data_IF_697258942663
#
_entry.id   IF_697258942663
#
_cell.length_a   1.000
_cell.length_b   1.000
_cell.length_c   1.000
_cell.angle_alpha   90.00
_cell.angle_beta   90.00
_cell.angle_gamma   90.00
#
_symmetry.space_group_name_H-M   'P 1'
#
loop_
_entity.id
_entity.type
_entity.pdbx_description
1 polymer ?
#
# COMPACT_ATOMS: atom_id res chain seq x y z
N UNK A 1 8.77 24.93 -2.72
CA UNK A 1 8.57 23.29 -3.46
C UNK A 1 9.58 23.28 -3.04
N UNK A 2 10.13 21.88 -1.98
CA UNK A 2 11.20 21.01 -1.66
C UNK A 2 11.36 20.14 -2.87
N UNK A 3 12.34 20.42 -3.64
CA UNK A 3 12.51 19.82 -4.86
C UNK A 3 12.72 18.18 -4.36
N UNK A 4 12.54 17.77 -3.94
CA UNK A 4 12.99 16.07 -3.39
C UNK A 4 12.04 15.63 -2.89
N UNK A 5 10.55 16.07 -2.24
CA UNK A 5 10.09 15.24 -1.70
C UNK A 5 8.39 15.98 -2.01
N UNK A 6 7.99 13.86 -2.24
CA UNK A 6 6.76 14.10 -2.09
C UNK A 6 5.79 13.91 -1.23
N UNK A 7 4.53 14.97 -0.85
CA UNK A 7 3.92 14.90 0.35
C UNK A 7 2.45 15.05 0.30
N UNK A 8 1.30 14.27 0.74
CA UNK A 8 -0.12 14.04 0.85
C UNK A 8 0.08 14.32 2.34
N UNK A 9 -1.24 15.01 2.42
CA UNK A 9 -2.13 15.13 3.56
C UNK A 9 -3.22 14.28 3.28
N UNK A 10 -4.09 14.22 4.33
CA UNK A 10 -5.48 13.88 4.60
C UNK A 10 -6.12 14.49 5.58
N UNK A 11 -7.15 15.47 5.21
CA UNK A 11 -7.91 15.78 6.18
C UNK A 11 -8.96 15.27 6.23
N UNK A 12 -9.64 15.85 7.83
CA UNK A 12 -10.81 15.25 8.02
C UNK A 12 -11.24 16.68 9.38
N UNK A 13 -12.46 17.21 8.53
CA UNK A 13 -12.90 18.30 9.47
C UNK A 13 -12.04 19.24 9.72
N UNK A 14 -11.08 19.69 8.62
CA UNK A 14 -10.15 20.78 8.49
C UNK A 14 -8.77 20.34 9.68
N UNK A 15 -8.83 19.39 10.10
CA UNK A 15 -7.94 18.85 10.89
C UNK A 15 -7.00 17.47 9.85
N UNK A 16 -5.47 17.93 10.46
CA UNK A 16 -4.71 16.66 9.58
C UNK A 16 -4.54 15.34 10.37
N UNK A 17 -5.46 14.60 9.32
CA UNK A 17 -5.63 12.66 9.61
C UNK A 17 -4.05 12.31 9.30
N UNK A 18 -3.70 12.51 8.36
CA UNK A 18 -3.02 11.50 7.84
C UNK A 18 -1.64 11.86 7.27
N UNK A 19 -0.95 11.98 6.76
CA UNK A 19 0.59 12.54 6.09
C UNK A 19 0.97 10.78 5.43
N UNK A 20 1.92 11.06 4.28
CA UNK A 20 2.32 10.41 3.50
C UNK A 20 3.59 11.04 2.73
N UNK A 21 4.65 11.37 2.95
CA UNK A 21 5.92 11.71 2.73
C UNK A 21 6.88 10.59 2.02
N UNK A 22 7.60 10.86 1.00
CA UNK A 22 8.00 9.97 0.02
C UNK A 22 9.43 10.76 -0.61
N UNK A 23 10.60 10.45 -0.11
CA UNK A 23 11.51 11.06 -1.20
C UNK A 23 12.14 10.77 -2.20
N UNK A 24 12.89 10.73 -3.51
CA UNK A 24 13.42 10.06 -4.72
C UNK A 24 13.96 9.40 -4.15
N UNK A 25 15.42 9.53 -3.38
CA UNK A 25 16.22 8.83 -2.85
C UNK A 25 16.00 7.55 -2.00
N UNK A 26 14.99 7.76 -1.28
CA UNK A 26 13.86 6.62 -0.37
C UNK A 26 12.70 6.06 -0.79
N UNK A 27 12.59 6.23 -1.91
CA UNK A 27 11.28 5.76 -2.83
C UNK A 27 11.07 4.09 -2.41
N UNK A 28 9.35 4.18 -1.94
CA UNK A 28 9.24 2.44 -1.96
C UNK A 28 9.50 1.88 -3.20
N UNK A 29 10.12 0.59 -2.89
CA UNK A 29 10.02 -0.32 -4.31
C UNK A 29 8.68 -1.70 -3.66
N UNK A 30 8.19 -1.57 -2.65
CA UNK A 30 7.00 -2.15 -2.52
C UNK A 30 5.98 -2.03 -3.55
N UNK A 31 5.58 -3.34 -4.10
CA UNK A 31 4.96 -3.72 -5.09
C UNK A 31 5.18 -3.37 -6.65
N UNK A 32 6.40 -2.89 -6.82
CA UNK A 32 7.70 -3.36 -7.84
C UNK A 32 7.88 -5.00 -8.15
N UNK A 33 7.93 -4.97 -9.41
CA UNK A 33 7.99 -6.43 -10.04
C UNK A 33 9.50 -6.55 -10.52
N UNK A 34 10.34 -7.65 -10.44
CA UNK A 34 11.32 -7.93 -10.81
C UNK A 34 11.96 -8.84 -11.41
N UNK A 35 12.10 -9.33 -12.80
CA UNK A 35 12.64 -10.48 -13.05
C UNK A 35 14.37 -10.56 -12.33
N UNK A 36 14.36 -11.42 -11.17
CA UNK A 36 15.58 -11.73 -10.73
C UNK A 36 16.02 -13.20 -11.16
N UNK A 37 17.35 -13.04 -10.87
CA UNK A 37 18.24 -14.37 -10.37
C UNK A 37 18.38 -15.29 -8.99
N UNK A 38 17.97 -16.25 -8.97
CA UNK A 38 18.38 -16.91 -7.41
C UNK A 38 20.07 -16.75 -7.31
N UNK A 39 20.71 -16.24 -6.06
CA UNK A 39 22.19 -16.24 -6.17
C UNK A 39 22.10 -16.98 -5.05
N UNK A 40 21.49 -17.19 -3.71
CA UNK A 40 21.70 -18.70 -2.85
C UNK A 40 20.95 -18.65 -2.34
N UNK A 41 20.59 -20.29 -2.06
CA UNK A 41 19.50 -21.06 -1.56
C UNK A 41 20.02 -21.38 -0.43
N UNK A 42 19.22 -21.07 0.73
CA UNK A 42 19.72 -21.32 1.81
C UNK A 42 18.47 -22.36 2.99
N UNK A 43 19.08 -23.35 2.95
CA UNK A 43 17.95 -24.74 3.19
C UNK A 43 17.05 -24.81 4.71
N UNK A 44 18.39 -24.40 5.60
CA UNK A 44 18.47 -24.26 6.89
C UNK A 44 17.60 -23.06 7.60
N UNK A 45 16.73 -21.86 6.45
CA UNK A 45 16.50 -20.51 6.63
C UNK A 45 14.95 -21.42 5.77
N UNK A 46 14.94 -21.77 5.06
CA UNK A 46 13.70 -22.09 4.23
C UNK A 46 13.25 -20.97 3.47
N UNK A 47 14.47 -20.62 3.15
CA UNK A 47 14.56 -19.06 2.05
C UNK A 47 15.72 -18.95 0.92
N UNK A 48 15.64 -17.89 0.08
CA UNK A 48 16.70 -17.72 -0.83
C UNK A 48 17.21 -16.18 -0.94
N UNK A 49 18.10 -15.68 -1.64
CA UNK A 49 18.44 -15.10 -1.51
C UNK A 49 18.32 -14.45 -3.53
N UNK A 50 17.92 -13.75 -3.49
CA UNK A 50 17.38 -13.45 -5.13
C UNK A 50 17.99 -12.11 -5.51
N UNK A 51 18.90 -11.89 -6.11
CA UNK A 51 19.52 -10.73 -7.03
C UNK A 51 18.45 -9.61 -8.14
N UNK A 52 18.27 -8.61 -7.30
CA UNK A 52 17.08 -8.02 -8.32
C UNK A 52 17.50 -6.68 -8.94
N UNK A 53 19.20 -6.54 -8.92
CA UNK A 53 19.56 -5.43 -9.80
C UNK A 53 19.33 -4.09 -8.59
N UNK A 54 19.36 -4.56 -7.13
CA UNK A 54 19.93 -3.41 -6.23
C UNK A 54 21.04 -3.73 -5.21
N UNK A 55 21.54 -2.46 -4.76
CA UNK A 55 22.92 -2.81 -3.53
C UNK A 55 23.05 -4.17 -2.53
N UNK A 56 21.27 -4.49 -2.35
CA UNK A 56 20.99 -5.79 -1.53
C UNK A 56 19.78 -6.96 -2.59
N UNK A 57 20.70 -8.12 -2.39
CA UNK A 57 19.73 -8.83 -2.61
C UNK A 57 18.61 -9.02 -1.95
N UNK A 58 17.26 -9.15 -2.73
CA UNK A 58 16.19 -9.37 -2.11
C UNK A 58 16.01 -11.06 -1.52
N UNK A 59 14.79 -11.20 -0.57
CA UNK A 59 14.60 -12.33 0.33
C UNK A 59 13.75 -12.70 0.32
N UNK A 60 13.41 -13.84 -0.11
CA UNK A 60 12.31 -14.74 -0.99
C UNK A 60 12.12 -15.94 -0.04
N UNK A 61 10.60 -16.03 0.66
CA UNK A 61 10.88 -17.36 2.00
C UNK A 61 9.99 -18.39 1.13
N UNK A 62 10.13 -19.84 1.54
CA UNK A 62 9.75 -20.88 0.77
C UNK A 62 8.15 -20.81 0.43
N UNK A 63 7.27 -19.77 1.74
CA UNK A 63 6.07 -19.80 1.87
C UNK A 63 5.49 -18.44 0.86
N UNK A 64 6.61 -17.96 0.11
CA UNK A 64 5.94 -16.70 -0.78
C UNK A 64 6.19 -17.49 -1.90
N UNK A 65 6.60 -18.42 -2.04
CA UNK A 65 6.72 -18.89 -3.41
C UNK A 65 5.42 -19.80 -4.10
N UNK A 66 4.68 -19.64 -4.91
CA UNK A 66 3.71 -20.11 -5.65
C UNK A 66 3.85 -21.39 -6.50
N UNK A 67 3.63 -22.75 -6.20
CA UNK A 67 3.39 -23.40 -6.81
C UNK A 67 1.97 -24.03 -7.51
N UNK A 68 1.73 -23.65 -8.66
CA UNK A 68 0.37 -24.55 -9.31
C UNK A 68 -0.10 -25.43 -9.06
N UNK A 69 0.89 -26.74 -9.08
CA UNK A 69 0.64 -28.02 -8.92
C UNK A 69 0.50 -28.62 -7.13
N UNK A 70 0.50 -27.63 -6.60
CA UNK A 70 0.80 -28.09 -4.96
C UNK A 70 -0.17 -27.43 -4.17
N UNK A 71 -1.04 -26.54 -4.60
CA UNK A 71 -2.26 -25.97 -3.91
C UNK A 71 -3.09 -26.85 -2.66
N UNK A 72 -2.73 -26.80 -1.81
CA UNK A 72 -3.69 -28.38 -0.86
C UNK A 72 -2.60 -28.28 0.19
N UNK A 73 -0.84 -28.53 -0.13
CA UNK A 73 -0.02 -28.79 0.84
C UNK A 73 1.19 -28.00 1.35
N UNK A 74 0.67 -26.98 1.89
CA UNK A 74 1.60 -25.91 2.29
C UNK A 74 2.27 -26.05 3.20
N UNK A 75 2.53 -27.39 4.17
CA UNK A 75 3.45 -27.54 4.92
C UNK A 75 4.47 -29.40 4.51
N UNK A 76 5.36 -28.38 4.54
CA UNK A 76 6.59 -29.58 4.09
C UNK A 76 7.07 -29.47 2.98
N UNK A 77 7.24 -27.67 2.23
CA UNK A 77 8.25 -27.66 1.30
C UNK A 77 9.42 -27.11 1.55
N UNK A 78 10.64 -28.16 0.89
CA UNK A 78 11.75 -27.31 0.96
C UNK A 78 12.28 -26.34 -0.12
N UNK A 79 12.47 -25.73 0.61
CA UNK A 79 13.12 -24.36 -0.70
C UNK A 79 13.99 -24.89 -1.91
N UNK A 80 14.59 -26.03 -1.19
CA UNK A 80 15.38 -26.51 -2.62
C UNK A 80 15.16 -27.26 -3.51
N UNK A 81 13.56 -27.67 -2.88
CA UNK A 81 12.93 -28.61 -4.02
C UNK A 81 12.14 -27.55 -5.07
N UNK A 82 11.88 -26.41 -4.66
CA UNK A 82 11.65 -25.37 -5.45
C UNK A 82 12.14 -24.45 -6.23
N UNK A 83 13.42 -24.07 -5.73
CA UNK A 83 14.02 -23.06 -6.76
C UNK A 83 15.71 -23.48 -6.52
N UNK A 84 16.17 -23.00 -7.60
CA UNK A 84 17.98 -23.52 -7.85
C UNK A 84 18.64 -22.51 -8.12
N UNK A 85 19.48 -22.07 -7.34
CA UNK A 85 20.73 -21.30 -7.66
C UNK A 85 21.27 -20.85 -9.46
N UNK A 86 21.28 -19.90 -9.25
CA UNK A 86 20.62 -19.17 -11.00
C UNK A 86 19.99 -19.00 -11.94
N UNK A 87 18.68 -19.72 -11.19
CA UNK A 87 17.75 -19.88 -11.82
C UNK A 87 17.05 -18.57 -11.82
N UNK A 88 16.21 -18.00 -12.78
CA UNK A 88 15.26 -16.86 -13.16
C UNK A 88 14.44 -17.01 -12.83
N UNK A 89 13.66 -15.73 -11.83
CA UNK A 89 12.19 -15.69 -11.23
C UNK A 89 11.72 -14.80 -11.00
N UNK A 90 10.52 -14.87 -11.33
CA UNK A 90 9.84 -13.37 -11.27
C UNK A 90 9.20 -13.08 -10.18
N UNK A 91 9.42 -11.95 -9.58
CA UNK A 91 9.27 -11.98 -7.99
C UNK A 91 8.50 -10.31 -7.96
N UNK A 92 8.29 -10.02 -7.03
CA UNK A 92 7.25 -8.98 -6.21
C UNK A 92 8.36 -8.43 -4.80
N UNK A 93 8.33 -6.97 -4.95
CA UNK A 93 8.61 -6.53 -3.48
C UNK A 93 7.26 -6.35 -2.76
N UNK A 94 7.61 -6.95 -1.47
CA UNK A 94 6.55 -6.93 -0.27
C UNK A 94 7.09 -5.82 0.71
N UNK A 95 8.01 -5.88 0.77
CA UNK A 95 8.56 -4.53 1.87
C UNK A 95 10.58 -3.96 1.60
N UNK A 96 10.60 -2.78 1.83
CA UNK A 96 11.17 -2.33 1.42
C UNK A 96 12.50 -2.78 2.44
N UNK A 97 14.08 -2.69 1.27
CA UNK A 97 14.94 -3.26 2.45
C UNK A 97 15.21 -2.15 3.39
N UNK A 98 15.38 -3.00 4.12
CA UNK A 98 15.79 -2.38 5.89
C UNK A 98 17.03 -2.55 6.61
N UNK A 99 18.06 -1.57 6.75
CA UNK A 99 19.54 -1.22 8.06
C UNK A 99 20.64 -2.06 6.80
N UNK A 100 20.50 -3.37 7.19
CA UNK A 100 21.11 -4.54 6.93
C UNK A 100 20.18 -5.24 5.85
N UNK A 101 19.01 -4.95 6.11
CA UNK A 101 18.34 -6.64 5.60
C UNK A 101 17.73 -6.37 3.76
N UNK A 102 17.91 -6.86 3.17
CA UNK A 102 17.10 -6.51 1.59
C UNK A 102 15.90 -6.21 1.45
N UNK A 103 15.32 -6.38 0.76
CA UNK A 103 13.78 -6.43 0.35
C UNK A 103 13.32 -8.08 0.76
N UNK A 104 12.15 -7.73 1.12
CA UNK A 104 10.84 -8.83 1.02
C UNK A 104 10.22 -9.30 -0.40
N UNK A 105 10.38 -10.74 -0.72
CA UNK A 105 9.98 -10.54 -1.92
C UNK A 105 8.70 -12.29 -2.29
N UNK A 106 7.97 -11.89 -2.88
CA UNK A 106 7.12 -13.09 -3.17
C UNK A 106 6.96 -13.64 -4.71
N UNK A 107 6.59 -14.70 -5.11
CA UNK A 107 6.37 -14.79 -6.37
C UNK A 107 4.61 -14.67 -6.48
N UNK A 108 3.79 -14.78 -5.73
CA UNK A 108 2.61 -14.37 -5.84
C UNK A 108 2.66 -12.46 -6.36
N UNK A 109 2.25 -12.53 -7.27
CA UNK A 109 2.21 -10.86 -8.09
C UNK A 109 0.84 -10.89 -7.79
N UNK A 110 0.60 -9.59 -7.15
CA UNK A 110 -0.49 -8.80 -7.29
C UNK A 110 -0.61 -7.95 -7.92
N UNK A 111 -1.70 -7.12 -8.94
CA UNK A 111 -1.29 -5.86 -8.91
C UNK A 111 -2.90 -5.13 -8.89
N UNK A 112 -2.75 -4.10 -7.91
CA UNK A 112 -3.74 -3.63 -7.23
C UNK A 112 -4.28 -2.46 -8.26
N UNK A 113 -5.84 -2.53 -8.88
CA UNK A 113 -6.28 -1.63 -8.84
C UNK A 113 -7.12 -0.67 -8.01
N UNK A 114 -8.05 0.40 -8.71
CA UNK A 114 -8.79 1.25 -7.35
C UNK A 114 -9.80 0.06 -7.00
N UNK A 115 -10.57 -0.53 -7.81
CA UNK A 115 -11.93 -1.28 -7.05
C UNK A 115 -11.14 -2.92 -6.51
N UNK A 116 -10.48 -3.51 -7.46
CA UNK A 116 -10.14 -4.59 -7.07
C UNK A 116 -8.12 -5.07 -7.43
N UNK A 117 -7.81 -5.87 -6.60
CA UNK A 117 -6.75 -6.34 -7.06
C UNK A 117 -6.73 -7.85 -8.20
N UNK A 118 -6.01 -7.70 -8.85
CA UNK A 118 -5.68 -8.99 -10.03
C UNK A 118 -4.26 -9.71 -9.44
N UNK A 119 -4.88 -11.01 -9.03
CA UNK A 119 -3.54 -11.99 -8.54
C UNK A 119 -3.63 -13.00 -9.69
N UNK A 120 -2.64 -13.04 -10.90
CA UNK A 120 -2.26 -13.54 -12.16
C UNK A 120 -2.24 -15.35 -11.77
N UNK A 121 -1.51 -15.43 -10.66
CA UNK A 121 -1.10 -16.68 -10.57
C UNK A 121 -2.00 -17.42 -9.65
N UNK A 122 -3.40 -16.27 -9.04
CA UNK A 122 -4.28 -16.98 -7.74
C UNK A 122 -5.57 -17.38 -8.80
N UNK A 123 -6.54 -18.24 -7.96
CA UNK A 123 -7.83 -18.85 -8.57
C UNK A 123 -9.10 -17.57 -7.43
N UNK A 124 -9.93 -17.85 -8.06
CA UNK A 124 -11.16 -18.22 -7.68
C UNK A 124 -11.61 -15.72 -7.23
N UNK A 125 -13.03 -15.98 -6.23
CA UNK A 125 -13.04 -14.57 -6.26
C UNK A 125 -13.01 -14.13 -4.32
N UNK A 126 -12.17 -13.35 -4.04
CA UNK A 126 -12.33 -12.59 -2.59
C UNK A 126 -13.44 -11.44 -2.63
N UNK A 127 -14.06 -11.35 -1.55
CA UNK A 127 -14.29 -9.64 -1.34
C UNK A 127 -13.73 -8.91 -0.09
N UNK A 128 -13.00 -7.98 0.48
CA UNK A 128 -12.98 -7.21 1.48
C UNK A 128 -14.16 -7.68 2.42
N UNK A 129 -13.89 -7.99 3.34
CA UNK A 129 -14.14 -8.20 4.92
C UNK A 129 -14.75 -7.25 5.79
N UNK A 130 -14.69 -5.75 4.90
CA UNK A 130 -14.55 -4.44 5.86
C UNK A 130 -16.49 -3.93 5.30
N UNK A 131 -16.59 -4.46 4.14
CA UNK A 131 -17.83 -4.27 3.50
C UNK A 131 -18.65 -4.81 4.06
N UNK A 132 -19.97 -4.35 4.53
CA UNK A 132 -21.84 -4.68 4.66
C UNK A 132 -21.61 -5.81 3.98
N UNK A 133 -22.28 -6.80 4.26
CA UNK A 133 -22.54 -8.31 3.83
C UNK A 133 -23.35 -8.53 2.61
N UNK A 134 -24.64 -7.35 2.24
CA UNK A 134 -25.25 -6.78 1.45
C UNK A 134 -24.58 -6.61 0.03
N UNK A 135 -23.56 -5.49 0.04
CA UNK A 135 -22.60 -4.96 -0.42
C UNK A 135 -21.40 -5.95 -1.06
N UNK A 136 -21.25 -6.91 0.38
CA UNK A 136 -20.40 -8.16 -1.02
C UNK A 136 -20.67 -8.95 -1.45
N UNK A 137 -22.43 -9.27 -1.94
CA UNK A 137 -23.27 -10.16 -2.55
C UNK A 137 -22.92 -9.58 -3.49
N UNK A 138 -23.33 -8.32 -3.62
CA UNK A 138 -23.70 -7.51 -5.09
C UNK A 138 -22.36 -7.29 -5.59
N UNK A 139 -21.44 -7.21 -5.16
CA UNK A 139 -19.78 -6.95 -5.60
C UNK A 139 -19.44 -8.38 -6.05
N UNK A 140 -19.82 -9.93 -5.32
CA UNK A 140 -19.13 -10.57 -5.46
C UNK A 140 -20.26 -11.28 -7.27
N UNK A 141 -21.68 -10.89 -7.08
CA UNK A 141 -21.98 -11.17 -8.20
C UNK A 141 -21.82 -10.06 -9.43
N UNK A 142 -21.43 -9.06 -9.34
CA UNK A 142 -20.82 -8.45 -10.58
C UNK A 142 -19.55 -8.85 -10.94
N UNK A 143 -18.14 -9.29 -10.08
CA UNK A 143 -17.27 -9.95 -10.75
C UNK A 143 -17.75 -11.79 -10.81
N UNK A 144 -18.60 -12.15 -10.72
CA UNK A 144 -18.98 -13.16 -11.17
C UNK A 144 -19.40 -13.79 -12.12
N UNK A 145 -20.59 -12.42 -12.91
CA UNK A 145 -21.06 -12.44 -14.23
C UNK A 145 -19.62 -11.87 -15.19
N UNK A 146 -18.46 -11.37 -14.97
CA UNK A 146 -17.81 -11.05 -15.73
C UNK A 146 -16.54 -12.14 -16.02
N UNK A 147 -16.84 -13.29 -15.80
CA UNK A 147 -16.74 -14.36 -16.37
C UNK A 147 -14.57 -14.45 -16.32
N UNK A 148 -14.12 -13.82 -15.19
CA UNK A 148 -12.55 -14.03 -15.17
C UNK A 148 -11.69 -15.26 -15.57
N UNK A 149 -11.54 -15.82 -16.79
CA UNK A 149 -11.10 -16.39 -16.82
C UNK A 149 -9.58 -16.94 -16.76
N UNK A 150 -8.57 -16.03 -15.78
CA UNK A 150 -7.36 -16.34 -15.81
C UNK A 150 -6.97 -15.32 -14.83
N UNK A 151 -6.46 -16.15 -13.80
CA UNK A 151 -6.36 -15.15 -12.01
C UNK A 151 -7.64 -15.20 -11.49
N UNK A 152 -6.81 -14.64 -9.92
CA UNK A 152 -7.75 -14.48 -9.16
C UNK A 152 -8.50 -13.17 -8.77
N UNK A 153 -9.12 -12.39 -8.61
CA UNK A 153 -9.61 -10.85 -8.19
C UNK A 153 -10.07 -11.06 -6.59
N UNK A 154 -9.51 -9.98 -6.51
CA UNK A 154 -10.13 -9.57 -4.81
C UNK A 154 -10.53 -8.05 -4.85
N UNK A 155 -11.94 -8.07 -4.21
CA UNK A 155 -12.57 -6.51 -4.25
C UNK A 155 -11.96 -6.10 -3.34
N UNK A 156 -11.69 -4.67 -3.52
CA UNK A 156 -11.21 -4.14 -2.36
C UNK A 156 -12.42 -3.22 -1.65
N UNK A 157 -12.32 -2.51 -0.27
CA UNK A 157 -13.28 -1.55 0.50
C UNK A 157 -14.10 -0.81 -0.62
N UNK A 158 -12.63 -0.05 -1.33
CA UNK A 158 -12.86 1.33 -2.11
C UNK A 158 -13.94 1.03 -3.88
N UNK A 159 -14.48 -0.46 -3.56
CA UNK A 159 -15.40 -0.65 -4.57
C UNK A 159 -16.62 -0.56 -3.96
N UNK A 160 -17.19 0.38 -2.64
CA UNK A 160 -18.73 0.60 -2.31
C UNK A 160 -19.19 1.31 -3.07
N UNK A 161 -20.77 0.86 -3.26
CA UNK A 161 -21.07 1.39 -4.41
C UNK A 161 -20.50 1.87 -5.94
N UNK A 162 -19.57 1.10 -6.63
CA UNK A 162 -18.93 1.18 -7.95
C UNK A 162 -20.30 0.45 -8.88
N UNK A 163 -19.96 0.84 -9.76
CA UNK A 163 -20.89 0.05 -11.04
C UNK A 163 -19.96 -1.06 -11.56
N UNK A 164 -20.82 -2.19 -11.77
CA UNK A 164 -20.06 -2.87 -12.88
C UNK A 164 -19.31 -3.04 -13.49
N UNK A 165 -19.93 -1.10 -14.50
CA UNK A 165 -18.24 -1.15 -15.55
C UNK A 165 -17.55 -0.64 -15.10
N UNK A 166 -17.39 0.37 -13.60
CA UNK A 166 -16.54 0.87 -13.02
C UNK A 166 -15.33 -0.79 -13.03
N UNK A 167 -16.00 -1.99 -12.16
CA UNK A 167 -14.57 -2.42 -11.79
C UNK A 167 -14.55 -3.36 -12.49
N UNK A 168 -15.08 -3.25 -14.17
CA UNK A 168 -15.03 -4.55 -15.11
C UNK A 168 -13.71 -3.62 -15.75
N UNK A 169 -13.87 -2.23 -15.64
CA UNK A 169 -12.96 -1.07 -16.34
C UNK A 169 -11.64 -1.60 -16.13
N UNK A 170 -11.23 -1.72 -14.65
CA UNK A 170 -10.32 -1.55 -13.77
C UNK A 170 -9.78 -2.81 -13.88
N UNK A 171 -10.19 -3.85 -13.82
CA UNK A 171 -10.27 -5.51 -13.96
C UNK A 171 -9.10 -5.61 -15.54
N UNK A 172 -9.95 -4.78 -16.75
CA UNK A 172 -9.47 -5.16 -17.78
C UNK A 172 -8.28 -4.12 -17.85
N UNK A 173 -8.06 -3.13 -17.30
CA UNK A 173 -6.86 -2.67 -17.21
C UNK A 173 -5.86 -3.06 -16.60
N UNK A 174 -5.97 -3.67 -15.09
CA UNK A 174 -4.83 -4.65 -14.78
C UNK A 174 -4.47 -5.79 -15.42
N UNK A 175 -5.32 -6.67 -15.97
CA UNK A 175 -5.09 -7.90 -16.96
C UNK A 175 -4.44 -7.27 -18.26
N UNK A 176 -4.37 -6.18 -19.14
CA UNK A 176 -3.45 -5.87 -20.00
C UNK A 176 -2.35 -5.07 -19.38
N UNK A 177 -1.74 -4.68 -17.87
CA UNK A 177 -1.02 -4.43 -17.45
C UNK A 177 -0.23 -5.66 -17.21
N UNK A 178 -0.80 -6.80 -16.75
CA UNK A 178 -0.08 -7.98 -16.63
C UNK A 178 0.36 -8.57 -17.94
N UNK A 179 -0.41 -8.65 -18.86
CA UNK A 179 0.34 -8.88 -20.40
C UNK A 179 1.54 -8.13 -21.01
N UNK A 180 1.41 -6.82 -20.84
CA UNK A 180 2.51 -6.33 -20.92
C UNK A 180 3.86 -7.04 -19.80
N UNK A 181 3.71 -6.70 -18.83
CA UNK A 181 4.69 -7.25 -17.57
C UNK A 181 5.18 -8.86 -17.78
N UNK A 182 4.31 -9.69 -18.50
CA UNK A 182 5.06 -10.72 -19.02
C UNK A 182 5.53 -10.91 -20.02
N UNK A 183 5.01 -10.17 -20.69
CA UNK A 183 5.94 -10.10 -22.69
C UNK A 183 7.44 -9.07 -22.28
N UNK A 184 7.63 -8.08 -21.27
CA UNK A 184 8.85 -8.05 -20.60
C UNK A 184 9.69 -9.29 -20.04
N UNK A 185 9.29 -9.76 -19.22
CA UNK A 185 9.35 -10.45 -18.66
C UNK A 185 10.12 -11.66 -19.44
N UNK A 186 10.16 -11.81 -20.80
CA UNK A 186 10.08 -13.03 -21.49
C UNK A 186 11.57 -12.61 -22.42
N UNK A 187 11.45 -11.34 -22.57
CA UNK A 187 12.66 -10.76 -23.39
C UNK A 187 13.50 -10.22 -22.74
N UNK A 188 13.69 -9.52 -21.43
CA UNK A 188 14.20 -9.09 -20.22
C UNK A 188 15.64 -10.00 -19.51
N UNK A 189 16.91 -9.69 -19.94
CA UNK A 189 17.42 -10.55 -19.28
C UNK A 189 18.16 -9.70 -17.74
N UNK A 190 17.93 -10.82 -17.07
CA UNK A 190 17.18 -10.67 -15.00
C UNK A 190 19.09 -10.36 -14.99
N UNK A 191 19.33 -9.83 -14.13
CA UNK A 191 18.41 -9.03 -13.11
C UNK A 191 17.27 -7.53 -13.82
N UNK A 192 16.14 -7.15 -13.63
CA UNK A 192 15.90 -6.24 -14.62
C UNK A 192 14.44 -6.08 -13.67
N UNK A 193 14.24 -4.61 -13.66
CA UNK A 193 12.63 -4.45 -13.00
C UNK A 193 11.59 -3.88 -14.30
N UNK A 194 10.71 -4.75 -14.38
CA UNK A 194 9.75 -5.19 -15.11
C UNK A 194 8.82 -3.84 -15.06
N UNK A 195 7.96 -4.06 -13.79
CA UNK A 195 7.06 -3.06 -13.17
C UNK A 195 7.68 -1.69 -12.22
N UNK A 196 7.37 -0.90 -12.41
CA UNK A 196 7.89 0.07 -11.14
C UNK A 196 6.31 0.50 -10.28
N UNK A 197 5.75 0.66 -9.20
CA UNK A 197 4.96 0.82 -8.41
C UNK A 197 4.56 2.41 -8.94
N UNK A 198 3.13 2.60 -8.79
CA UNK A 198 2.97 4.44 -9.13
C UNK A 198 3.24 4.79 -7.83
N UNK A 199 3.65 6.36 -8.04
CA UNK A 199 4.19 7.40 -7.10
C UNK A 199 2.97 7.30 -6.38
N UNK A 200 3.39 8.17 -5.13
CA UNK A 200 3.08 8.55 -3.73
C UNK A 200 1.40 9.12 -4.21
N UNK A 201 1.58 10.20 -4.64
CA UNK A 201 0.23 10.68 -5.00
C UNK A 201 -1.01 10.00 -5.82
N UNK A 202 -0.32 8.86 -7.00
CA UNK A 202 -1.08 8.46 -7.44
C UNK A 202 -1.66 6.94 -6.61
N UNK A 203 -0.64 6.60 -6.43
CA UNK A 203 -1.19 5.53 -4.67
C UNK A 203 -1.93 5.99 -4.20
N UNK A 204 -1.99 7.20 -3.26
CA UNK A 204 -2.87 7.67 -2.28
C UNK A 204 -4.51 7.58 -2.88
N UNK A 205 -4.30 8.21 -4.16
CA UNK A 205 -5.51 8.40 -4.78
C UNK A 205 -6.36 7.34 -5.09
N UNK A 206 -5.36 6.61 -5.32
CA UNK A 206 -6.45 5.11 -6.06
C UNK A 206 -6.65 4.33 -4.79
N UNK A 207 -6.20 4.44 -3.57
CA UNK A 207 -6.39 3.82 -2.30
C UNK A 207 -7.58 4.18 -1.05
N UNK A 208 -6.93 5.98 -1.53
CA UNK A 208 -7.92 6.84 -0.43
C UNK A 208 -9.32 7.91 -1.30
N UNK A 209 -8.75 7.87 -2.33
CA UNK A 209 -10.02 9.29 -2.72
C UNK A 209 -11.20 8.39 -3.30
N UNK A 210 -12.18 8.01 -2.31
CA UNK A 210 -13.34 7.99 -2.39
C UNK A 210 -14.33 9.15 -2.48
N UNK A 211 -15.75 8.12 -3.03
CA UNK A 211 -16.93 9.30 -2.92
C UNK A 211 -17.13 9.92 -1.61
N UNK A 212 -16.46 9.48 -0.37
CA UNK A 212 -16.42 10.64 0.44
C UNK A 212 -16.02 11.81 0.85
N UNK A 213 -14.53 11.65 -0.07
CA UNK A 213 -13.75 12.99 -0.20
C UNK A 213 -14.36 14.15 -0.70
N UNK A 214 -14.52 15.36 -0.17
CA UNK A 214 -15.36 16.81 -0.93
C UNK A 214 -14.34 16.65 -1.61
N UNK A 215 -12.52 17.27 -1.80
CA UNK A 215 -12.06 17.42 -3.04
C UNK A 215 -10.46 17.13 -2.66
N UNK A 216 -9.92 16.94 -3.84
CA UNK A 216 -8.47 17.12 -3.79
C UNK A 216 -7.70 18.05 -4.58
N UNK A 217 -6.65 18.40 -3.35
CA UNK A 217 -5.97 19.59 -3.96
C UNK A 217 -4.79 19.45 -4.24
N UNK A 218 -4.08 20.08 -5.84
CA UNK A 218 -2.57 20.35 -5.86
C UNK A 218 -1.91 20.51 -6.66
N UNK A 219 -1.08 21.05 -5.69
CA UNK A 219 0.15 21.68 -6.43
C UNK A 219 1.21 22.47 -7.37
N UNK A 220 1.46 21.19 -7.74
CA UNK A 220 2.37 20.43 -9.12
C UNK A 220 1.80 20.36 -10.33
N UNK A 221 1.44 20.73 -11.26
CA UNK A 221 0.58 20.65 -12.34
C UNK A 221 0.88 20.01 -12.97
N UNK A 222 2.17 19.04 -13.12
CA UNK A 222 2.26 18.04 -13.87
C UNK A 222 1.47 16.06 -13.18
N UNK A 223 1.74 16.40 -11.73
CA UNK A 223 0.77 15.75 -11.08
C UNK A 223 -0.34 15.65 -10.73
N UNK A 224 -0.94 17.09 -11.10
CA UNK A 224 -2.92 17.15 -11.03
C UNK A 224 -2.69 16.67 -12.53
N UNK A 225 -2.29 17.30 -13.74
CA UNK A 225 -2.69 16.48 -14.94
C UNK A 225 -2.96 14.83 -15.09
N UNK A 226 -2.09 14.10 -13.94
CA UNK A 226 -2.02 12.49 -13.95
C UNK A 226 -2.53 12.01 -12.88
N UNK A 227 -3.19 12.60 -12.23
CA UNK A 227 -4.17 12.37 -11.74
C UNK A 227 -5.45 12.35 -11.98
N UNK A 228 -5.92 13.33 -12.78
CA UNK A 228 -6.89 13.70 -13.51
C UNK A 228 -7.39 12.43 -14.54
N UNK A 229 -5.92 12.27 -15.52
CA UNK A 229 -5.41 11.72 -16.16
C UNK A 229 -5.81 9.57 -16.29
N UNK A 230 -5.57 9.50 -14.89
CA UNK A 230 -5.66 8.33 -14.08
C UNK A 230 -7.43 8.46 -13.65
N UNK A 231 -8.17 9.53 -13.19
CA UNK A 231 -9.37 9.29 -12.55
C UNK A 231 -10.52 9.11 -13.81
N UNK A 232 -10.07 9.90 -15.18
CA UNK A 232 -10.88 9.50 -15.99
C UNK A 232 -10.94 8.60 -16.88
N UNK A 233 -10.00 7.47 -16.32
CA UNK A 233 -10.14 6.40 -17.12
C UNK A 233 -10.73 5.63 -15.60
N UNK A 234 -10.46 5.58 -14.67
CA UNK A 234 -10.90 4.88 -13.80
C UNK A 234 -12.06 5.04 -12.91
N UNK A 235 -12.11 6.08 -12.63
CA UNK A 235 -13.74 6.70 -11.90
C UNK A 235 -14.06 8.79 -12.57
N UNK A 236 -14.62 8.36 -13.41
CA UNK A 236 -14.32 9.87 -14.12
C UNK A 236 -15.43 11.12 -13.70
N UNK A 237 -16.33 10.86 -12.87
CA UNK A 237 -17.19 11.56 -11.61
C UNK A 237 -15.89 12.34 -10.66
N UNK A 238 -14.80 11.10 -10.23
CA UNK A 238 -13.95 12.06 -9.45
C UNK A 238 -13.10 12.89 -9.92
N UNK A 239 -13.24 13.23 -11.21
CA UNK A 239 -11.80 14.04 -12.05
C UNK A 239 -12.62 15.29 -11.76
N UNK A 240 -13.53 15.81 -11.67
CA UNK A 240 -14.18 16.91 -11.70
C UNK A 240 -13.66 17.30 -9.58
N UNK A 241 -13.69 16.34 -9.26
CA UNK A 241 -13.34 16.77 -7.64
C UNK A 241 -11.22 17.29 -7.29
N UNK A 242 -10.97 16.97 -8.45
CA UNK A 242 -9.47 17.86 -8.87
C UNK A 242 -9.06 18.59 -8.76
N UNK A 243 -8.78 19.88 -8.15
CA UNK A 243 -8.51 21.33 -7.96
C UNK A 243 -6.78 21.51 -7.65
N UNK A 244 -6.60 22.78 -8.56
CA UNK A 244 -5.19 23.11 -8.56
C UNK A 244 -5.09 24.01 -7.75
N UNK A 245 -4.24 23.96 -6.65
CA UNK A 245 -3.32 25.32 -5.94
C UNK A 245 -2.44 26.37 -6.80
N UNK A 246 -3.16 27.11 -6.89
CA UNK A 246 -2.73 28.37 -7.68
C UNK A 246 -2.50 29.75 -6.64
N UNK A 247 -2.30 29.82 -5.58
CA UNK A 247 -2.07 30.87 -4.24
C UNK A 247 -0.91 30.65 -4.28
N UNK A 248 0.04 32.48 -3.82
CA UNK A 248 1.28 32.18 -3.45
C UNK A 248 1.54 31.58 -2.24
N UNK A 249 0.53 31.59 -1.32
CA UNK A 249 0.94 30.59 0.14
C UNK A 249 1.18 29.49 -0.60
N UNK A 250 2.35 28.65 -0.02
CA UNK A 250 1.93 27.14 0.23
C UNK A 250 0.87 26.31 0.54
N UNK A 251 0.79 25.48 -0.24
CA UNK A 251 -0.49 24.29 0.30
C UNK A 251 -0.60 24.07 1.71
N UNK A 252 0.71 23.56 1.82
CA UNK A 252 0.34 23.31 3.38
C UNK A 252 0.74 24.03 4.37
N UNK A 253 1.08 25.22 4.18
CA UNK A 253 1.30 26.47 5.48
C UNK A 253 -0.46 27.00 5.28
N UNK A 254 -1.10 27.21 4.23
CA UNK A 254 -2.49 27.62 4.10
C UNK A 254 -3.24 26.66 5.23
N UNK A 255 -3.19 25.22 4.89
CA UNK A 255 -4.00 24.08 5.58
C UNK A 255 -3.58 23.74 7.13
N UNK A 256 -2.48 24.23 7.78
CA UNK A 256 -1.91 23.72 8.70
C UNK A 256 -1.43 22.85 8.99
N UNK A 257 -1.11 21.78 7.70
CA UNK A 257 -0.54 20.78 7.74
C UNK A 257 1.01 20.92 7.86
N UNK A 258 1.83 21.80 7.55
CA UNK A 258 3.23 22.31 7.87
C UNK A 258 3.39 22.31 9.39
N UNK A 259 2.32 22.96 10.15
CA UNK A 259 2.45 23.05 11.62
C UNK A 259 1.90 21.33 12.24
N UNK A 260 1.26 20.83 12.15
CA UNK A 260 0.64 19.69 12.17
C UNK A 260 2.17 18.91 12.26
N UNK A 261 2.19 18.48 10.75
CA UNK A 261 3.88 18.19 11.05
C UNK A 261 5.20 18.37 11.78
N UNK A 262 5.50 19.52 11.85
CA UNK A 262 5.93 20.18 13.26
C UNK A 262 5.99 19.89 14.53
N UNK A 263 4.81 19.69 14.97
CA UNK A 263 4.23 19.52 16.03
C UNK A 263 4.49 18.22 16.12
N UNK A 264 4.02 16.80 15.36
CA UNK A 264 5.04 15.62 15.73
C UNK A 264 6.42 15.13 15.94
N UNK A 265 6.80 16.54 15.65
CA UNK A 265 8.83 16.48 16.43
C UNK A 265 8.96 16.68 17.59
N UNK A 266 7.65 17.28 18.23
CA UNK A 266 7.76 17.56 20.09
C UNK A 266 7.85 16.30 20.90
N UNK A 267 8.47 16.34 21.61
CA UNK A 267 8.73 15.19 22.73
C UNK A 267 7.52 15.56 23.63
N UNK A 268 6.70 16.51 23.58
CA UNK A 268 4.87 16.01 24.43
C UNK A 268 3.75 16.60 23.61
N UNK A 269 3.05 15.70 23.64
CA UNK A 269 1.74 15.98 22.94
C UNK A 269 0.69 15.74 23.76
N UNK A 270 0.09 16.98 23.94
CA UNK A 270 -0.93 17.44 24.66
C UNK A 270 -2.33 16.62 24.53
N UNK A 271 -2.96 16.31 25.12
CA UNK A 271 -4.15 14.98 24.62
C UNK A 271 -5.38 16.43 24.88
N UNK A 272 -6.75 15.76 23.68
CA UNK A 272 -7.78 17.07 24.09
C UNK A 272 -8.19 16.56 26.02
N UNK A 273 -8.13 15.67 26.41
CA UNK A 273 -8.37 15.65 27.64
C UNK A 273 -7.99 15.99 28.84
N UNK A 274 -7.08 17.17 28.23
CA UNK A 274 -6.17 17.84 29.12
C UNK A 274 -4.81 16.96 30.08
N UNK A 275 -4.68 16.17 29.87
CA UNK A 275 -3.53 15.29 29.95
C UNK A 275 -2.12 14.97 28.50
N UNK A 276 -1.08 15.07 28.70
CA UNK A 276 0.38 14.59 27.68
C UNK A 276 0.49 13.51 27.80
N UNK A 277 1.46 13.31 26.27
CA UNK A 277 1.71 12.36 26.31
C UNK A 277 3.17 12.60 26.12
N UNK A 278 4.93 12.04 26.78
CA UNK A 278 5.79 12.41 26.80
C UNK A 278 6.82 11.03 26.01
N UNK A 279 7.67 11.15 24.81
CA UNK A 279 7.79 10.55 23.96
C UNK A 279 9.55 10.24 24.35
N UNK A 280 10.16 9.42 25.00
CA UNK A 280 11.70 8.99 24.97
C UNK A 280 11.90 7.92 24.03
N UNK A 281 13.31 8.56 23.16
CA UNK A 281 13.49 7.76 22.26
C UNK A 281 14.91 6.97 23.29
N UNK A 282 15.02 5.34 23.23
CA UNK A 282 16.12 4.79 23.67
C UNK A 282 16.62 4.20 22.45
N UNK A 283 17.64 3.42 22.78
CA UNK A 283 18.79 2.86 21.62
C UNK A 283 17.58 1.59 21.02
N UNK A 284 16.77 0.74 21.78
CA UNK A 284 16.05 -0.15 21.20
C UNK A 284 14.77 -0.07 21.41
N UNK A 285 14.44 0.68 22.07
CA UNK A 285 12.60 1.25 22.20
C UNK A 285 12.18 2.16 22.32
N UNK A 286 11.04 2.73 22.11
CA UNK A 286 10.29 4.08 22.51
C UNK A 286 9.90 3.92 23.58
N UNK A 287 10.04 4.62 24.94
CA UNK A 287 9.74 4.88 25.84
C UNK A 287 8.17 5.79 25.71
N UNK A 288 6.62 5.26 26.25
CA UNK A 288 5.70 7.02 26.37
C UNK A 288 5.41 6.95 27.53
N UNK A 289 5.31 8.04 28.32
CA UNK A 289 5.36 8.27 29.73
C UNK A 289 3.68 9.15 29.55
N UNK A 290 3.03 8.62 30.08
CA UNK A 290 1.50 9.02 29.83
C UNK A 290 0.89 9.84 31.40
N UNK A 291 0.78 10.94 31.13
CA UNK A 291 0.39 11.89 31.98
C UNK A 291 -1.33 12.45 31.90
N UNK A 292 -2.08 12.43 33.56
CA UNK A 292 -3.27 12.71 33.29
C UNK A 292 -3.47 14.16 33.46
N UNK A 293 -2.43 14.82 33.50
CA UNK A 293 -2.58 16.64 33.71
C UNK A 293 -3.21 17.02 34.69
N UNK A 294 -3.66 17.53 34.67
CA UNK A 294 -4.91 18.57 35.78
C UNK A 294 -5.46 17.52 36.39
N UNK A 295 -6.21 16.53 35.56
CA UNK A 295 -7.07 15.06 36.19
C UNK A 295 -7.03 14.77 37.52
N UNK A 296 -7.29 14.94 38.53
CA UNK A 296 -7.09 14.46 40.14
C UNK A 296 -7.98 12.96 40.14
N UNK A 297 -9.12 12.66 38.68
CA UNK A 297 -10.14 11.90 39.60
C UNK A 297 -11.44 12.32 39.73
N UNK A 298 -12.36 11.69 39.63
CA UNK A 298 -13.58 12.45 40.05
C UNK A 298 -14.44 11.39 40.28
N UNK A 299 -15.27 11.23 41.45
CA UNK A 299 -15.99 10.29 42.35
C UNK A 299 -17.05 10.12 41.40
N UNK A 300 -17.24 10.50 40.40
CA UNK A 300 -18.55 10.23 39.32
C UNK A 300 -17.99 9.04 38.19
N UNK A 301 -18.75 7.96 37.78
CA UNK A 301 -18.82 7.09 37.47
C UNK A 301 -18.58 7.28 35.77
N UNK A 302 -17.32 7.52 35.41
CA UNK A 302 -17.33 8.12 34.20
C UNK A 302 -16.52 6.98 33.62
N UNK A 303 -17.29 5.86 32.73
CA UNK A 303 -16.67 5.11 32.07
C UNK A 303 -15.74 5.39 30.88
N UNK A 304 -14.66 5.60 30.97
CA UNK A 304 -14.01 5.78 29.93
C UNK A 304 -14.19 4.69 28.80
N UNK A 305 -14.76 5.68 27.84
CA UNK A 305 -14.70 4.85 26.61
C UNK A 305 -13.46 5.26 26.06
N UNK A 306 -12.84 3.52 25.80
CA UNK A 306 -11.58 3.38 25.16
C UNK A 306 -11.61 4.41 23.80
N UNK A 307 -11.33 5.33 23.29
CA UNK A 307 -11.27 5.63 22.09
C UNK A 307 -10.21 4.54 21.80
N UNK A 308 -10.89 3.74 20.58
CA UNK A 308 -10.47 3.21 19.90
C UNK A 308 -9.24 3.76 19.00
N UNK A 309 -8.09 3.52 19.65
CA UNK A 309 -7.29 3.77 17.72
C UNK A 309 -7.12 3.01 17.80
N UNK A 310 -7.64 2.83 16.69
CA UNK A 310 -8.25 2.25 14.77
C UNK A 310 -6.50 2.04 14.86
N UNK A 311 -5.59 1.36 14.93
CA UNK A 311 -4.73 0.79 14.28
C UNK A 311 -5.00 0.73 12.74
N UNK A 312 -4.97 1.42 12.10
CA UNK A 312 -4.53 0.70 10.77
C UNK A 312 -3.24 -0.52 10.69
N UNK A 313 -3.90 -1.69 10.47
CA UNK A 313 -2.70 -2.87 11.29
C UNK A 313 -1.56 -2.91 10.07
N UNK A 314 -0.54 -2.60 10.38
CA UNK A 314 0.06 -3.63 9.80
C UNK A 314 0.85 -4.57 11.11
N UNK A 315 0.08 -5.27 11.02
CA UNK A 315 0.79 -6.61 11.75
C UNK A 315 2.19 -6.75 11.53
N UNK A 316 3.26 -6.36 12.13
CA UNK A 316 4.38 -7.05 12.20
C UNK A 316 4.18 -8.07 13.41
N UNK A 317 4.32 -9.09 12.74
CA UNK A 317 4.22 -10.24 13.62
C UNK A 317 6.17 -10.91 13.86
N UNK A 318 6.93 -10.77 14.68
CA UNK A 318 7.88 -11.15 14.56
C UNK A 318 8.37 -11.92 14.44
#
# INVERSE_FOLDING_TARGET
MDVGEQRVAVLEDDKVAEVYLERPERRSIAGNIYKGVVDNVLPGMEAAFVEIGLEKNGFLYVDEIVVPELEGRRHGKKIQDLISRGQDVLVQAVKDPMKSKGARLTTEISLPGRFVVYVPSGEGLGVSRRLDDDERIRLRDIVKALDVKEGGVIVRTAAEGASAEDIERDLVFLQRLWKEIETRAKTAKAPALLYQEAELPLRVVRDLFTGDFEKLVVDDERTQKRIVGYLKKTSPHMAERVFRHREKTLLFEQTGVDDAIRSTLSRRVDLPSGGYLVFDYAEAFTVIDVNTGRFVGSRSKFSVKRSRVTRSGSSASW
#
